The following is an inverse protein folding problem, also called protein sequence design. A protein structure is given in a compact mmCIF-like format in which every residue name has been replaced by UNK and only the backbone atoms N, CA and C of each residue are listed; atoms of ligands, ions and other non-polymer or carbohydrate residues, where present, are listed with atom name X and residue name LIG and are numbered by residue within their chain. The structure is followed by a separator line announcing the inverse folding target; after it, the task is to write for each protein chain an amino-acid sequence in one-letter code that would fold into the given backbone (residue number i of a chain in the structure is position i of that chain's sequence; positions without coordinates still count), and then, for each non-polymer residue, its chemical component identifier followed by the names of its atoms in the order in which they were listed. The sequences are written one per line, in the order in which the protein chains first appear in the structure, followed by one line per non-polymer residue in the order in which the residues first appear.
data_IF_760973516241
#
_entry.id   IF_760973516241
#
_cell.length_a   1.000
_cell.length_b   1.000
_cell.length_c   1.000
_cell.angle_alpha   90.00
_cell.angle_beta   90.00
_cell.angle_gamma   90.00
#
_symmetry.space_group_name_H-M   'P 1'
#
loop_
_entity.id
_entity.type
_entity.pdbx_description
1 polymer ?
#
# COMPACT_ATOMS: atom_id res chain seq x y z
N UNK A 1 1.64 28.12 -4.93
CA UNK A 1 0.70 28.01 -3.81
C UNK A 1 0.84 26.34 -3.27
N UNK A 2 1.34 26.02 -2.16
CA UNK A 2 1.56 24.73 -1.55
C UNK A 2 -0.05 24.08 -1.74
N UNK A 3 -0.45 23.12 -2.28
CA UNK A 3 -1.45 21.87 -1.84
C UNK A 3 -0.69 21.19 -1.50
N UNK A 4 -0.77 21.21 -0.13
CA UNK A 4 -0.32 20.10 1.04
C UNK A 4 -1.48 18.98 0.53
N UNK A 5 -1.79 18.54 -0.12
CA UNK A 5 -2.26 16.90 0.16
C UNK A 5 -0.81 15.86 0.72
N UNK A 6 -0.53 15.78 1.62
CA UNK A 6 0.13 14.57 1.73
C UNK A 6 -0.33 13.55 0.83
N UNK A 7 0.90 13.60 -0.32
CA UNK A 7 0.75 12.73 -0.82
C UNK A 7 0.96 10.75 -0.37
N UNK A 8 -0.02 10.27 0.46
CA UNK A 8 0.12 9.20 0.32
C UNK A 8 -0.40 8.35 -0.97
N UNK A 9 -0.58 8.73 -1.81
CA UNK A 9 -0.39 8.63 -3.32
C UNK A 9 0.07 8.30 -4.34
N UNK A 10 1.66 8.53 -3.99
CA UNK A 10 2.41 8.65 -5.06
C UNK A 10 3.95 8.08 -4.26
N UNK A 11 3.26 7.50 -2.85
CA UNK A 11 4.77 7.09 -2.17
C UNK A 11 4.89 5.33 -2.05
N UNK A 12 5.80 4.64 -3.03
CA UNK A 12 6.35 4.20 -3.54
C UNK A 12 6.45 3.13 -2.04
N UNK A 13 6.76 3.31 -1.37
CA UNK A 13 6.80 2.67 -0.17
C UNK A 13 5.93 1.80 0.27
N UNK A 14 4.93 2.31 -0.07
CA UNK A 14 3.32 1.28 -0.05
C UNK A 14 3.11 0.52 -1.36
N UNK A 15 4.09 0.26 -2.56
CA UNK A 15 3.91 -0.45 -3.34
C UNK A 15 4.15 -1.89 -3.27
N UNK A 16 5.48 -2.16 -1.93
CA UNK A 16 5.77 -2.75 -1.94
C UNK A 16 4.76 -3.83 -0.99
N UNK A 17 3.99 -2.80 0.07
CA UNK A 17 2.94 -3.96 0.69
C UNK A 17 2.02 -4.31 -0.27
N UNK A 18 1.63 -4.16 -1.66
CA UNK A 18 0.70 -3.99 -2.27
C UNK A 18 1.20 -5.55 -3.47
N UNK A 19 0.19 -6.56 -3.71
CA UNK A 19 -0.10 -7.48 -4.82
C UNK A 19 0.30 -6.56 -5.93
N UNK A 20 1.62 -6.53 -7.12
CA UNK A 20 1.68 -6.44 -8.11
C UNK A 20 0.32 -5.78 -8.92
N UNK A 21 -0.59 -6.51 -9.30
CA UNK A 21 -1.97 -6.28 -9.78
C UNK A 21 -2.69 -5.77 -9.15
N UNK A 22 -2.77 -5.57 -7.75
CA UNK A 22 -3.37 -4.01 -6.89
C UNK A 22 -2.74 -2.97 -7.29
N UNK A 23 -1.52 -2.81 -7.50
CA UNK A 23 -0.76 -1.78 -7.35
C UNK A 23 -1.94 -0.31 -7.61
N UNK A 24 -2.06 -0.46 -8.80
CA UNK A 24 -2.24 0.70 -9.84
C UNK A 24 -4.26 1.23 -9.43
N UNK A 25 -4.52 -0.26 -8.74
CA UNK A 25 -6.05 -0.19 -8.34
C UNK A 25 -6.43 0.98 -6.83
N UNK A 26 -5.13 1.18 -6.59
CA UNK A 26 -5.20 2.27 -4.77
C UNK A 26 -4.68 3.47 -5.70
N UNK A 27 -3.95 3.43 -6.49
CA UNK A 27 -3.19 4.94 -7.21
C UNK A 27 -4.55 6.19 -7.40
N UNK A 28 -3.99 7.02 -6.72
CA UNK A 28 -5.04 8.08 -6.91
C UNK A 28 -4.63 9.37 -7.88
N UNK A 29 -4.95 10.05 -9.24
CA UNK A 29 -3.99 11.08 -9.33
C UNK A 29 -4.73 12.51 -9.07
N UNK A 30 -5.92 12.60 -8.30
CA UNK A 30 -6.23 13.59 -7.31
C UNK A 30 -7.70 14.48 -7.72
N UNK A 31 -7.90 13.79 -8.88
CA UNK A 31 -9.39 14.05 -9.62
C UNK A 31 -10.59 13.72 -8.84
N UNK A 32 -11.43 14.50 -9.02
CA UNK A 32 -13.24 13.70 -8.54
C UNK A 32 -12.95 12.60 -9.30
N UNK A 33 -13.12 12.22 -10.67
CA UNK A 33 -13.50 11.50 -11.33
C UNK A 33 -12.35 9.93 -11.14
N UNK A 34 -11.12 10.36 -10.96
CA UNK A 34 -10.43 9.17 -10.52
C UNK A 34 -10.82 8.59 -9.39
N UNK A 35 -11.24 9.32 -8.40
CA UNK A 35 -11.01 9.07 -6.56
C UNK A 35 -12.59 8.13 -6.94
N UNK A 36 -13.56 8.95 -7.38
CA UNK A 36 -14.95 7.90 -7.67
C UNK A 36 -14.70 6.82 -8.32
N UNK A 37 -13.85 6.78 -9.74
CA UNK A 37 -13.51 5.69 -9.81
C UNK A 37 -12.78 4.14 -8.83
N UNK A 38 -11.90 4.65 -8.29
CA UNK A 38 -10.91 4.12 -7.19
C UNK A 38 -11.89 3.64 -6.06
N UNK A 39 -13.31 4.28 -5.82
CA UNK A 39 -14.18 3.85 -4.61
C UNK A 39 -14.86 3.10 -5.21
N UNK A 40 -15.52 2.98 -6.69
CA UNK A 40 -16.34 2.09 -7.42
C UNK A 40 -15.21 0.57 -7.61
N UNK A 41 -14.30 1.24 -7.90
CA UNK A 41 -13.08 0.05 -8.10
C UNK A 41 -12.82 -1.09 -7.12
N UNK A 42 -12.74 -0.31 -5.63
CA UNK A 42 -12.51 -1.20 -4.47
C UNK A 42 -13.70 -1.72 -4.33
N UNK A 43 -15.06 -0.85 -4.33
CA UNK A 43 -15.79 -1.65 -3.46
C UNK A 43 -16.45 -3.06 -4.75
N UNK A 44 -16.07 -3.07 -5.54
CA UNK A 44 -16.14 -3.99 -6.41
C UNK A 44 -15.44 -5.58 -6.28
N UNK A 45 -14.27 -5.03 -5.50
CA UNK A 45 -13.23 -6.30 -5.50
C UNK A 45 -14.25 -7.61 -4.49
N UNK A 46 -14.41 -9.19 -4.82
CA UNK A 46 -14.15 -9.91 -3.99
C UNK A 46 -13.67 -10.13 -3.00
N UNK A 47 -14.55 -10.62 -1.73
CA UNK A 47 -14.10 -11.22 -0.51
C UNK A 47 -12.43 -11.78 -0.50
N UNK A 48 -12.39 -12.63 -1.55
CA UNK A 48 -11.07 -13.83 -2.22
C UNK A 48 -10.35 -12.70 -1.75
N UNK A 49 -10.24 -11.42 -2.75
CA UNK A 49 -9.29 -10.65 -3.59
C UNK A 49 -8.73 -9.69 -2.46
N UNK A 50 -10.06 -9.07 -1.21
CA UNK A 50 -9.32 -8.32 -0.44
C UNK A 50 -8.54 -9.32 0.44
N UNK A 51 -9.25 -10.74 1.16
CA UNK A 51 -8.30 -11.47 2.08
C UNK A 51 -6.73 -11.58 1.12
N UNK A 52 -6.16 -11.59 0.31
CA UNK A 52 -5.38 -11.90 -0.94
C UNK A 52 -4.08 -10.58 -0.35
N UNK A 53 -4.87 -9.55 -0.60
CA UNK A 53 -4.10 -8.14 -0.23
C UNK A 53 -3.63 -8.00 1.14
N UNK A 54 -4.34 -8.18 1.81
CA UNK A 54 -4.90 -7.83 3.03
C UNK A 54 -3.18 -9.02 3.64
N UNK A 55 -3.51 -10.51 3.50
CA UNK A 55 -2.42 -11.41 3.67
C UNK A 55 -1.24 -11.04 3.28
N UNK A 56 -0.58 -10.66 2.07
CA UNK A 56 0.39 -10.34 1.33
C UNK A 56 0.63 -9.13 2.13
N UNK A 57 -0.07 -7.97 2.38
CA UNK A 57 0.62 -6.94 3.13
C UNK A 57 1.03 -7.09 4.60
N UNK A 58 0.03 -7.92 5.04
CA UNK A 58 1.06 -8.35 6.74
C UNK A 58 2.27 -9.07 6.58
N UNK A 59 1.91 -10.26 5.48
CA UNK A 59 3.69 -10.91 5.15
C UNK A 59 4.96 -10.40 5.14
N UNK A 60 4.88 -9.09 4.23
CA UNK A 60 5.29 -7.64 4.02
C UNK A 60 5.84 -7.34 4.91
N UNK A 61 4.65 -6.72 5.75
CA UNK A 61 4.90 -6.21 6.88
C UNK A 61 5.47 -6.69 8.02
N UNK A 62 5.55 -7.77 8.22
CA UNK A 62 6.25 -9.44 8.98
C UNK A 62 7.82 -9.26 8.77
N UNK A 63 7.74 -9.66 7.32
CA UNK A 63 9.36 -9.76 7.17
C UNK A 63 10.14 -8.20 7.12
N UNK A 64 9.55 -7.12 7.09
CA UNK A 64 10.53 -5.72 7.61
C UNK A 64 10.44 -5.39 8.59
N UNK A 65 9.49 -6.09 9.81
CA UNK A 65 9.75 -5.99 11.09
C UNK A 65 10.84 -6.99 11.45
N UNK A 66 10.90 -8.06 11.22
CA UNK A 66 12.11 -8.76 11.51
C UNK A 66 13.42 -8.40 10.82
N UNK A 67 13.41 -7.83 9.75
CA UNK A 67 14.57 -7.25 9.24
C UNK A 67 14.87 -6.11 10.41
N UNK A 68 13.81 -5.36 10.45
CA UNK A 68 14.33 -4.49 11.64
C UNK A 68 15.01 -4.68 13.00
N UNK A 69 14.45 -5.49 13.00
CA UNK A 69 14.93 -6.21 14.37
C UNK A 69 16.49 -6.74 14.48
N UNK A 70 16.57 -7.59 13.47
CA UNK A 70 18.53 -8.07 12.53
C UNK A 70 18.88 -6.77 13.02
N UNK A 71 18.65 -5.64 12.08
CA UNK A 71 19.56 -5.14 11.77
C UNK A 71 19.77 -4.06 13.20
N UNK A 72 18.67 -3.75 13.87
CA UNK A 72 19.30 -3.53 15.44
C UNK A 72 19.86 -4.14 16.35
N UNK A 73 19.94 -5.45 16.43
CA UNK A 73 20.46 -6.42 17.24
C UNK A 73 22.17 -6.43 16.16
N UNK A 74 22.22 -6.75 14.82
CA UNK A 74 23.41 -6.52 14.21
C UNK A 74 24.18 -4.61 14.76
N UNK A 75 23.53 -4.09 14.70
CA UNK A 75 23.85 -2.26 15.29
C UNK A 75 24.26 -2.29 16.48
N UNK A 76 24.24 -2.84 17.57
CA UNK A 76 24.92 -3.15 18.74
C UNK A 76 26.04 -3.90 19.22
N UNK A 77 26.29 -5.04 18.02
CA UNK A 77 26.89 -6.04 18.07
C UNK A 77 28.28 -5.54 17.46
#
# INVERSE_FOLDING_TARGET
MSHGLVNFYSNSDYDDLLPEEYRDKFKFDGTPESLSKKITDIGNLKIDEINKIISFSQSKLEKQSVNNLVERVLTII
#
